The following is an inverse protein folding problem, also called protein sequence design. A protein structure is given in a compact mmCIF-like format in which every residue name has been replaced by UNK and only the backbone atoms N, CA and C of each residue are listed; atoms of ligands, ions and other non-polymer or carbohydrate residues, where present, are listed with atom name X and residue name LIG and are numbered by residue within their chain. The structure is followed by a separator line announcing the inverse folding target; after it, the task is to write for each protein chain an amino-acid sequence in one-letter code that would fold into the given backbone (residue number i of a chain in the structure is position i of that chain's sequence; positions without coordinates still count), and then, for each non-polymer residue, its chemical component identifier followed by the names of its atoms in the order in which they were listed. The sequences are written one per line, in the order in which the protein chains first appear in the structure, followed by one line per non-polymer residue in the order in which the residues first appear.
data_IF_202411043296
#
_entry.id   IF_202411043296
#
_cell.length_a   1.000
_cell.length_b   1.000
_cell.length_c   1.000
_cell.angle_alpha   90.00
_cell.angle_beta   90.00
_cell.angle_gamma   90.00
#
_symmetry.space_group_name_H-M   'P 1'
#
loop_
_entity.id
_entity.type
_entity.pdbx_description
1 polymer ?
#
# COMPACT_ATOMS: atom_id res chain seq x y z
N UNK A 1 85.59 19.08 -5.87
CA UNK A 1 85.03 20.56 -5.37
C UNK A 1 83.24 20.81 -5.14
N UNK A 2 83.39 20.45 -3.42
CA UNK A 2 82.00 20.67 -3.33
C UNK A 2 81.55 22.34 -3.58
N UNK A 3 80.26 22.98 -3.84
CA UNK A 3 79.89 24.21 -4.22
C UNK A 3 79.45 24.31 -2.82
N UNK A 4 79.28 25.18 -1.72
CA UNK A 4 79.21 25.80 -0.34
C UNK A 4 78.32 26.94 -0.94
N UNK A 5 76.95 26.38 -1.36
CA UNK A 5 75.82 27.54 -0.54
C UNK A 5 75.97 28.15 0.60
N UNK A 6 76.27 29.42 1.36
CA UNK A 6 76.05 30.12 2.18
C UNK A 6 74.76 31.04 2.10
N UNK A 7 73.93 30.69 2.68
CA UNK A 7 72.54 30.98 3.16
C UNK A 7 72.79 32.44 4.51
N UNK A 8 72.91 33.48 4.13
CA UNK A 8 72.91 34.52 5.05
C UNK A 8 71.40 34.60 5.90
N UNK A 9 71.18 34.13 6.73
CA UNK A 9 69.85 34.55 7.91
C UNK A 9 70.15 35.32 8.47
N UNK A 10 69.07 36.49 8.59
CA UNK A 10 69.12 37.82 9.79
C UNK A 10 68.09 37.78 10.45
N UNK A 11 67.96 37.87 11.65
CA UNK A 11 67.47 37.84 12.66
C UNK A 11 65.81 37.47 12.82
N UNK A 12 65.42 36.40 12.71
CA UNK A 12 64.28 35.95 13.09
C UNK A 12 63.25 34.92 12.10
N UNK A 13 64.55 34.32 11.52
CA UNK A 13 63.86 33.43 10.00
C UNK A 13 64.31 32.28 10.54
N UNK A 14 63.29 31.35 10.29
CA UNK A 14 64.03 30.05 10.20
C UNK A 14 64.24 29.43 8.83
N UNK A 15 65.69 29.16 8.62
CA UNK A 15 65.75 28.75 7.13
C UNK A 15 65.30 26.87 6.90
N UNK A 16 64.82 26.82 6.25
CA UNK A 16 64.34 25.70 5.91
C UNK A 16 64.86 25.02 4.72
N UNK A 17 65.61 24.17 4.82
CA UNK A 17 66.51 23.51 3.87
C UNK A 17 65.59 22.12 3.46
N UNK A 18 65.31 22.28 2.26
CA UNK A 18 64.37 21.65 1.12
C UNK A 18 65.27 20.34 0.88
N UNK A 19 65.67 19.41 1.61
CA UNK A 19 66.84 18.19 1.39
C UNK A 19 66.55 17.21 2.54
N UNK A 20 65.41 17.78 3.32
CA UNK A 20 64.84 16.83 4.29
C UNK A 20 62.87 16.67 4.37
N UNK A 21 62.37 16.99 3.24
CA UNK A 21 60.85 17.49 3.19
C UNK A 21 60.34 16.41 2.16
N UNK A 22 60.02 15.33 2.47
CA UNK A 22 59.11 14.40 2.05
C UNK A 22 58.11 14.71 2.26
N UNK A 23 57.33 15.19 1.26
CA UNK A 23 56.08 15.57 0.60
C UNK A 23 55.18 16.65 1.86
N UNK A 24 55.11 17.96 1.80
CA UNK A 24 54.27 18.60 2.15
C UNK A 24 52.94 18.74 1.77
N UNK A 25 51.89 17.14 1.82
CA UNK A 25 50.60 17.43 1.34
C UNK A 25 49.93 18.16 2.41
N UNK A 26 49.82 19.52 1.49
CA UNK A 26 47.95 20.44 2.45
C UNK A 26 47.26 19.45 1.95
N UNK A 27 46.72 18.54 2.56
CA UNK A 27 45.22 17.98 2.49
C UNK A 27 44.18 18.54 2.84
N UNK A 28 43.55 19.85 1.67
CA UNK A 28 42.50 20.16 1.84
C UNK A 28 41.09 19.50 1.80
N UNK A 29 40.91 18.49 2.91
CA UNK A 29 39.75 17.30 3.28
C UNK A 29 39.84 16.49 4.09
N UNK A 30 38.55 15.98 4.58
CA UNK A 30 38.68 14.95 5.49
C UNK A 30 39.32 13.82 4.98
N UNK A 31 40.46 12.98 5.61
CA UNK A 31 41.22 11.72 4.98
C UNK A 31 40.15 10.73 5.53
N UNK A 32 40.28 9.52 4.62
CA UNK A 32 39.03 8.34 4.35
C UNK A 32 39.38 7.82 5.55
N UNK A 33 40.75 7.69 6.43
CA UNK A 33 41.02 7.52 7.74
C UNK A 33 40.10 8.08 8.72
N UNK A 34 39.73 9.56 8.75
CA UNK A 34 39.08 10.30 9.81
C UNK A 34 37.68 10.02 9.73
N UNK A 35 37.17 9.90 8.69
CA UNK A 35 35.74 9.23 8.44
C UNK A 35 34.89 8.42 9.65
N UNK A 36 35.55 7.33 9.67
CA UNK A 36 35.21 6.43 11.16
C UNK A 36 35.32 6.96 12.07
N UNK A 37 36.67 7.93 13.01
CA UNK A 37 36.16 8.32 14.10
C UNK A 37 35.48 9.61 13.64
N UNK A 38 34.97 10.22 13.03
CA UNK A 38 33.91 11.39 13.19
C UNK A 38 32.48 10.59 12.76
N UNK A 39 32.14 9.33 12.47
CA UNK A 39 30.74 8.64 12.47
C UNK A 39 30.67 7.98 13.69
N UNK A 40 31.54 7.59 14.28
CA UNK A 40 31.61 6.75 15.68
C UNK A 40 31.33 7.95 16.43
N UNK A 41 31.95 9.34 16.83
CA UNK A 41 31.64 10.42 17.17
C UNK A 41 29.97 10.70 17.03
N UNK A 42 29.96 11.34 16.36
CA UNK A 42 28.30 11.12 16.09
C UNK A 42 27.35 10.08 16.44
N UNK A 43 27.98 9.41 16.27
CA UNK A 43 27.08 8.42 17.11
C UNK A 43 27.15 7.86 18.64
N UNK A 44 28.04 8.01 18.95
CA UNK A 44 28.33 7.89 20.68
C UNK A 44 27.12 9.59 21.19
N UNK A 45 27.69 10.55 20.34
CA UNK A 45 26.85 12.20 20.50
C UNK A 45 25.68 12.00 20.89
N UNK A 46 24.87 11.78 19.37
CA UNK A 46 23.49 11.45 19.15
C UNK A 46 22.89 10.14 19.52
N UNK A 47 23.39 9.22 19.61
CA UNK A 47 22.47 7.69 19.43
C UNK A 47 21.93 7.33 20.76
N UNK A 48 22.12 7.85 22.08
CA UNK A 48 21.32 7.72 22.79
C UNK A 48 20.32 8.66 22.82
N UNK A 49 20.52 9.87 22.38
CA UNK A 49 19.27 11.36 22.22
C UNK A 49 18.54 10.93 21.22
N UNK A 50 18.65 10.41 20.19
CA UNK A 50 17.99 9.36 19.05
C UNK A 50 17.37 8.28 19.35
N UNK A 51 18.12 7.56 20.62
CA UNK A 51 16.96 6.25 21.15
C UNK A 51 16.02 6.66 22.00
N UNK A 52 16.20 7.70 23.05
CA UNK A 52 15.32 8.56 23.94
C UNK A 52 14.05 9.10 23.07
N UNK A 53 14.24 9.75 21.81
CA UNK A 53 13.25 10.64 21.33
C UNK A 53 12.40 9.53 20.41
N UNK A 54 13.22 8.19 19.42
CA UNK A 54 12.80 7.28 19.55
C UNK A 54 11.81 6.20 20.01
N UNK A 55 12.19 6.27 21.44
CA UNK A 55 11.24 5.75 22.32
C UNK A 55 10.18 6.58 22.64
N UNK A 56 10.39 7.98 22.67
CA UNK A 56 9.18 8.70 22.79
C UNK A 56 8.53 8.47 22.03
N UNK A 57 8.78 8.93 20.85
CA UNK A 57 7.91 8.75 19.62
C UNK A 57 6.97 7.45 19.52
N UNK A 58 7.37 5.98 19.65
CA UNK A 58 6.88 4.89 20.01
C UNK A 58 6.09 4.96 21.19
N UNK A 59 6.15 5.20 22.07
CA UNK A 59 5.24 5.38 23.04
C UNK A 59 3.70 6.32 23.12
N UNK A 60 4.57 7.36 21.94
CA UNK A 60 2.87 8.00 21.64
C UNK A 60 2.01 7.31 20.69
N UNK A 61 2.79 6.69 19.41
CA UNK A 61 2.43 6.09 19.23
C UNK A 61 1.54 4.97 19.42
N UNK A 62 1.81 4.67 20.20
CA UNK A 62 1.29 3.11 21.17
C UNK A 62 -0.05 3.49 21.75
N UNK A 63 0.38 4.80 22.65
CA UNK A 63 -0.66 5.41 23.52
C UNK A 63 -2.27 5.76 22.22
N UNK A 64 -1.68 6.64 21.45
CA UNK A 64 -2.99 6.80 20.43
C UNK A 64 -3.23 5.43 20.15
N UNK A 65 -3.19 4.31 19.30
CA UNK A 65 -3.24 3.16 18.79
C UNK A 65 -3.96 2.81 20.05
N UNK A 66 -3.70 2.43 21.38
CA UNK A 66 -4.20 2.10 22.33
C UNK A 66 -5.95 2.56 22.58
N UNK A 67 -6.18 3.76 22.35
CA UNK A 67 -6.73 4.84 22.85
C UNK A 67 -7.93 4.58 21.77
N UNK A 68 -7.28 4.73 20.50
CA UNK A 68 -8.42 4.22 19.25
C UNK A 68 -9.27 3.03 19.30
N UNK A 69 -8.65 2.06 19.41
CA UNK A 69 -8.40 0.64 19.66
C UNK A 69 -9.59 0.27 20.70
N UNK A 70 -9.63 1.25 22.07
CA UNK A 70 -10.38 1.25 23.14
C UNK A 70 -11.77 2.00 22.62
N UNK A 71 -11.46 3.13 21.87
CA UNK A 71 -12.92 3.40 21.50
C UNK A 71 -13.60 2.72 20.65
N UNK A 72 -12.96 1.78 19.32
CA UNK A 72 -13.43 0.89 18.56
C UNK A 72 -13.84 -0.19 18.91
N UNK A 73 -13.60 -0.79 19.70
CA UNK A 73 -13.84 -1.54 21.09
C UNK A 73 -15.55 -1.11 21.42
N UNK A 74 -15.24 -0.67 21.92
CA UNK A 74 -16.48 -0.24 23.02
C UNK A 74 -17.89 0.57 22.08
N UNK A 75 -17.30 1.07 20.85
CA UNK A 75 -18.23 1.37 20.02
C UNK A 75 -18.60 0.13 19.27
N UNK A 76 -18.46 -1.24 19.23
CA UNK A 76 -18.61 -2.22 18.70
C UNK A 76 -18.84 -3.72 19.58
N UNK A 77 -19.19 -3.27 20.79
CA UNK A 77 -19.13 -4.18 21.77
C UNK A 77 -20.40 -4.85 22.25
N UNK A 78 -21.25 -5.19 21.12
CA UNK A 78 -22.36 -5.80 20.27
C UNK A 78 -22.15 -7.05 19.56
N UNK A 79 -21.40 -6.82 18.45
CA UNK A 79 -20.37 -7.42 17.45
C UNK A 79 -19.29 -8.14 18.08
N UNK A 80 -18.76 -8.01 18.96
CA UNK A 80 -17.74 -8.27 19.62
C UNK A 80 -17.54 -8.83 20.90
N UNK A 81 -16.81 -10.27 20.62
CA UNK A 81 -16.62 -11.14 21.77
C UNK A 81 -15.49 -10.73 22.74
N UNK A 82 -15.58 -10.35 23.93
CA UNK A 82 -15.13 -9.61 24.64
C UNK A 82 -13.94 -10.93 25.36
N UNK A 83 -14.47 -12.18 25.58
CA UNK A 83 -13.39 -13.41 25.93
C UNK A 83 -12.35 -13.79 25.15
N UNK A 84 -12.62 -13.32 23.68
CA UNK A 84 -11.50 -13.94 23.02
C UNK A 84 -10.64 -12.73 23.67
N UNK A 85 -10.52 -11.48 23.91
CA UNK A 85 -9.20 -10.88 24.06
C UNK A 85 -8.58 -11.62 24.85
N UNK A 86 -8.62 -12.77 26.17
CA UNK A 86 -7.60 -14.14 26.39
C UNK A 86 -7.37 -14.56 25.73
N UNK A 87 -7.51 -15.18 24.52
CA UNK A 87 -7.20 -16.11 23.88
C UNK A 87 -5.63 -15.72 23.12
N UNK A 88 -4.60 -16.67 23.28
CA UNK A 88 -3.52 -16.64 22.44
C UNK A 88 -2.96 -15.67 21.67
N UNK A 89 -3.55 -16.55 20.75
CA UNK A 89 -3.37 -15.66 19.44
C UNK A 89 -4.26 -14.15 19.24
N UNK A 90 -5.03 -13.80 19.73
CA UNK A 90 -5.60 -12.64 19.75
C UNK A 90 -4.47 -11.86 20.91
N UNK A 91 -3.66 -11.84 22.26
CA UNK A 91 -2.81 -11.85 22.74
C UNK A 91 -1.49 -11.43 21.70
N UNK A 92 -1.20 -12.00 20.39
CA UNK A 92 -0.05 -12.38 19.75
C UNK A 92 -0.24 -11.55 19.05
N UNK A 93 -1.59 -11.34 18.41
CA UNK A 93 -2.31 -10.14 17.54
C UNK A 93 -1.92 -8.89 17.83
N UNK A 94 -2.36 -8.41 19.17
CA UNK A 94 -2.23 -7.66 19.45
C UNK A 94 -0.87 -6.94 20.00
N UNK A 95 0.32 -7.85 20.47
CA UNK A 95 1.43 -7.90 20.95
C UNK A 95 2.36 -7.02 19.26
N UNK A 96 1.95 -7.73 18.42
CA UNK A 96 2.50 -7.87 17.06
C UNK A 96 1.86 -6.37 16.63
N UNK A 97 1.16 -5.91 16.71
CA UNK A 97 0.03 -4.87 16.27
C UNK A 97 0.92 -3.42 16.82
N UNK A 98 1.09 -3.65 18.19
CA UNK A 98 1.60 -2.69 19.37
C UNK A 98 3.20 -2.61 18.82
N UNK A 99 3.73 -3.87 18.14
CA UNK A 99 5.31 -3.52 17.56
C UNK A 99 5.29 -2.74 16.56
N UNK A 100 4.25 -2.93 15.78
CA UNK A 100 3.81 -2.34 14.40
C UNK A 100 3.55 -0.89 14.35
N UNK A 101 2.94 -0.64 15.24
CA UNK A 101 2.36 0.57 15.68
C UNK A 101 3.48 1.71 16.17
N UNK A 102 4.32 1.01 17.34
CA UNK A 102 5.04 1.88 17.54
C UNK A 102 6.34 1.86 16.37
N UNK A 103 7.19 1.08 15.64
CA UNK A 103 7.60 1.22 14.86
C UNK A 103 7.83 2.46 13.62
N UNK A 104 6.17 2.03 13.40
CA UNK A 104 6.01 3.14 11.88
C UNK A 104 4.83 4.13 12.25
N UNK A 105 4.09 4.05 13.50
CA UNK A 105 3.25 5.21 13.43
C UNK A 105 1.97 4.94 12.37
N UNK A 106 1.58 6.11 11.96
CA UNK A 106 0.76 7.04 10.74
C UNK A 106 1.20 6.17 9.74
N UNK A 107 2.15 5.59 9.41
CA UNK A 107 2.56 5.33 7.59
C UNK A 107 1.88 3.84 7.53
N UNK A 108 1.72 3.09 8.54
CA UNK A 108 1.08 1.58 8.90
C UNK A 108 -0.60 1.54 8.30
N UNK A 109 -1.17 3.00 8.98
CA UNK A 109 -2.39 3.32 8.63
C UNK A 109 -3.39 2.36 9.49
N UNK A 110 -2.94 2.92 11.21
CA UNK A 110 -3.18 2.16 12.40
C UNK A 110 -4.58 1.44 12.58
N UNK A 111 -5.71 2.69 11.82
CA UNK A 111 -7.13 2.16 11.78
C UNK A 111 -7.53 0.63 11.18
N UNK A 112 -6.37 0.51 10.01
CA UNK A 112 -6.50 -1.08 9.09
C UNK A 112 -6.34 -2.41 9.91
N UNK A 113 -5.16 -2.01 11.23
CA UNK A 113 -4.83 -2.83 12.86
C UNK A 113 -5.80 -2.86 13.22
N UNK A 114 -6.73 -1.97 13.45
CA UNK A 114 -7.87 -1.70 14.46
C UNK A 114 -8.97 -2.57 13.78
N UNK A 115 -9.33 -2.25 12.45
CA UNK A 115 -10.11 -3.33 11.87
C UNK A 115 -10.08 -4.64 11.62
N UNK A 116 -8.87 -4.91 11.73
CA UNK A 116 -8.47 -6.24 11.34
C UNK A 116 -8.40 -7.15 12.73
N UNK A 117 -8.33 -6.09 13.60
CA UNK A 117 -8.36 -6.73 15.18
C UNK A 117 -10.21 -6.94 15.69
N UNK A 118 -10.48 -6.07 15.68
CA UNK A 118 -12.25 -6.22 15.72
C UNK A 118 -12.77 -7.62 14.67
N UNK A 119 -12.31 -7.32 13.34
CA UNK A 119 -13.04 -8.74 12.45
C UNK A 119 -12.54 -10.20 13.30
N UNK A 120 -11.08 -10.12 13.85
CA UNK A 120 -11.11 -11.30 14.38
C UNK A 120 -12.07 -11.56 15.75
N UNK A 121 -12.25 -10.13 16.99
CA UNK A 121 -12.82 -10.55 17.90
C UNK A 121 -14.39 -10.93 17.80
N UNK A 122 -14.94 -10.24 16.35
CA UNK A 122 -16.20 -10.63 15.76
C UNK A 122 -16.38 -12.29 16.26
N UNK A 123 -17.58 -12.12 16.58
CA UNK A 123 -18.48 -13.73 16.92
C UNK A 123 -18.43 -14.60 15.54
N UNK A 124 -19.05 -13.99 14.71
CA UNK A 124 -18.72 -14.41 12.83
C UNK A 124 -17.70 -15.10 12.04
N UNK A 125 -16.66 -14.81 13.22
CA UNK A 125 -15.41 -15.38 12.41
C UNK A 125 -14.93 -16.25 12.91
N UNK A 126 -14.58 -16.98 11.48
CA UNK A 126 -14.33 -18.80 11.72
C UNK A 126 -12.61 -18.88 11.53
N UNK A 127 -12.11 -19.72 11.62
CA UNK A 127 -10.67 -20.33 11.67
C UNK A 127 -10.01 -20.00 10.49
N UNK A 128 -10.77 -19.64 9.01
CA UNK A 128 -9.68 -19.44 7.67
C UNK A 128 -9.94 -17.67 8.09
N UNK A 129 -10.86 -17.13 7.96
CA UNK A 129 -10.65 -15.91 8.09
C UNK A 129 -9.77 -15.16 9.51
N UNK A 130 -10.10 -15.97 10.59
CA UNK A 130 -8.65 -15.75 11.38
C UNK A 130 -7.06 -15.93 11.12
N UNK A 131 -6.96 -16.77 9.97
CA UNK A 131 -5.62 -17.10 9.32
C UNK A 131 -5.65 -15.90 8.45
N UNK A 132 -6.64 -15.65 7.77
CA UNK A 132 -6.36 -14.60 6.40
C UNK A 132 -6.24 -12.63 7.36
N UNK A 133 -6.87 -12.18 8.35
CA UNK A 133 -6.05 -11.84 9.36
C UNK A 133 -4.88 -11.56 9.94
N UNK A 134 -4.54 -12.57 10.40
CA UNK A 134 -2.75 -12.91 10.86
C UNK A 134 -2.22 -12.97 9.45
N UNK A 135 -2.22 -13.12 8.12
CA UNK A 135 -1.54 -12.70 7.12
C UNK A 135 -1.75 -11.18 7.15
N UNK A 136 -2.83 -10.51 6.56
CA UNK A 136 -2.87 -9.57 6.03
C UNK A 136 -2.58 -8.08 7.35
N UNK A 137 -2.29 -8.84 8.88
CA UNK A 137 -1.03 -7.59 9.81
C UNK A 137 0.33 -8.14 9.67
N UNK A 138 0.47 -9.45 9.52
CA UNK A 138 1.67 -9.57 8.87
C UNK A 138 2.44 -8.54 7.40
N UNK A 139 1.53 -8.33 6.67
CA UNK A 139 1.71 -7.71 5.58
C UNK A 139 1.85 -5.72 5.48
N UNK A 140 1.03 -5.62 6.78
CA UNK A 140 0.87 -4.27 6.68
C UNK A 140 2.33 -3.51 6.60
N UNK A 141 3.23 -3.83 7.02
CA UNK A 141 4.88 -3.34 7.17
C UNK A 141 5.52 -3.04 5.93
N UNK A 142 4.70 -3.83 5.21
CA UNK A 142 6.12 -4.11 3.57
C UNK A 142 5.42 -3.85 2.61
N UNK A 143 3.56 -2.80 2.55
CA UNK A 143 2.95 -2.08 1.81
C UNK A 143 2.93 -0.71 2.44
N UNK A 144 3.67 0.12 1.13
CA UNK A 144 3.27 1.62 1.18
C UNK A 144 1.70 1.97 0.69
N UNK A 145 1.39 3.85 1.33
CA UNK A 145 0.08 4.20 0.84
C UNK A 145 0.01 4.24 -0.75
N UNK A 146 0.80 4.17 -1.20
CA UNK A 146 0.46 3.78 -3.29
C UNK A 146 0.43 2.14 -3.15
N UNK A 147 0.60 1.30 -2.70
CA UNK A 147 0.49 -0.19 -2.58
C UNK A 147 -1.21 -0.01 -1.85
N UNK A 148 -1.40 0.69 -1.01
CA UNK A 148 -3.02 0.47 -0.37
C UNK A 148 -3.66 1.10 -1.80
N UNK A 149 -3.51 2.16 -2.01
CA UNK A 149 -3.62 2.46 -3.17
C UNK A 149 -4.26 1.54 -4.60
N UNK A 150 -3.49 0.58 -4.92
CA UNK A 150 -3.27 -0.07 -5.72
C UNK A 150 -4.31 -1.57 -5.52
N UNK A 151 -3.93 -1.71 -4.45
CA UNK A 151 -5.31 -2.89 -3.90
C UNK A 151 -6.11 -2.44 -4.06
N UNK A 152 -6.66 -0.90 -3.34
CA UNK A 152 -8.08 -0.51 -3.72
C UNK A 152 -8.63 -0.33 -4.64
N UNK A 153 -7.44 -0.40 -5.73
CA UNK A 153 -7.74 0.37 -7.29
C UNK A 153 -8.31 -1.17 -7.99
N UNK A 154 -7.76 -2.02 -7.68
CA UNK A 154 -7.79 -3.33 -8.11
C UNK A 154 -8.86 -4.23 -7.41
N UNK A 155 -9.11 -4.30 -6.34
CA UNK A 155 -10.31 -4.75 -5.58
C UNK A 155 -11.86 -3.63 -5.70
N UNK A 156 -11.81 -2.61 -6.23
CA UNK A 156 -12.64 -1.66 -6.72
C UNK A 156 -13.35 -1.67 -8.45
N UNK A 157 -11.91 -2.45 -9.18
CA UNK A 157 -12.22 -2.59 -10.27
C UNK A 157 -13.29 -4.37 -10.33
N UNK A 158 -11.96 -4.98 -9.39
CA UNK A 158 -13.32 -6.04 -8.82
C UNK A 158 -14.67 -6.17 -8.57
N UNK A 159 -14.81 -5.47 -7.95
CA UNK A 159 -16.27 -5.70 -6.79
C UNK A 159 -16.96 -4.64 -6.97
N UNK A 160 -16.36 -3.65 -8.05
CA UNK A 160 -17.97 -2.08 -8.61
C UNK A 160 -18.70 -3.26 -9.62
N UNK A 161 -18.44 -4.27 -9.66
CA UNK A 161 -19.52 -5.14 -10.66
C UNK A 161 -19.67 -6.27 -9.42
N UNK A 162 -20.51 -5.75 -8.35
CA UNK A 162 -20.78 -6.76 -7.55
C UNK A 162 -22.32 -7.58 -8.27
N UNK A 163 -22.21 -9.47 -8.47
CA UNK A 163 -23.10 -10.03 -9.09
C UNK A 163 -24.41 -8.92 -9.26
N UNK A 164 -24.73 -8.21 -10.03
CA UNK A 164 -26.26 -7.68 -10.45
C UNK A 164 -26.93 -8.92 -10.31
N UNK A 165 -27.66 -8.99 -8.98
CA UNK A 165 -28.46 -10.14 -9.19
C UNK A 165 -30.03 -9.71 -9.55
N UNK A 166 -29.28 -9.89 -10.97
CA UNK A 166 -30.18 -9.88 -11.99
C UNK A 166 -31.59 -11.37 -11.61
N UNK A 167 -32.65 -11.15 -10.75
CA UNK A 167 -33.39 -11.89 -9.87
C UNK A 167 -33.47 -12.55 -11.25
N UNK A 168 -33.93 -13.78 -11.50
CA UNK A 168 -33.95 -14.97 -12.88
C UNK A 168 -34.52 -14.94 -13.44
N UNK A 169 -35.20 -13.31 -13.73
CA UNK A 169 -36.33 -13.05 -14.97
C UNK A 169 -35.78 -12.26 -15.57
N UNK A 170 -34.98 -11.36 -15.52
CA UNK A 170 -34.01 -10.16 -16.28
C UNK A 170 -32.79 -11.55 -17.37
N UNK A 171 -33.42 -12.23 -18.50
CA UNK A 171 -32.84 -12.53 -19.55
C UNK A 171 -33.12 -11.83 -20.59
N UNK A 172 -34.08 -11.10 -20.79
CA UNK A 172 -33.78 -9.95 -21.83
C UNK A 172 -34.46 -8.36 -21.56
N UNK A 173 -33.03 -7.49 -21.09
CA UNK A 173 -33.56 -6.39 -21.29
C UNK A 173 -33.20 -5.07 -21.93
N UNK A 174 -33.44 -4.07 -22.18
CA UNK A 174 -33.52 -3.35 -23.02
C UNK A 174 -31.98 -2.21 -22.94
N UNK A 175 -31.77 -1.33 -23.72
CA UNK A 175 -30.42 -0.77 -23.50
C UNK A 175 -30.45 0.46 -22.75
N UNK A 176 -31.68 0.51 -22.64
CA UNK A 176 -31.96 1.52 -21.26
C UNK A 176 -31.80 1.22 -19.93
N UNK A 177 -31.95 -0.31 -19.82
CA UNK A 177 -31.45 -0.66 -18.23
C UNK A 177 -30.04 -0.48 -18.41
N UNK A 178 -28.99 -1.50 -19.53
CA UNK A 178 -27.82 -1.43 -19.49
C UNK A 178 -26.99 -0.15 -19.17
N UNK A 179 -27.56 0.96 -19.75
CA UNK A 179 -27.26 2.42 -19.32
C UNK A 179 -27.34 2.67 -18.26
N UNK A 180 -28.24 2.23 -17.13
CA UNK A 180 -28.73 2.76 -16.02
C UNK A 180 -27.94 2.23 -14.90
N UNK A 181 -27.91 1.10 -15.49
CA UNK A 181 -26.12 -0.10 -14.78
C UNK A 181 -24.99 0.63 -14.32
N UNK A 182 -24.62 0.93 -16.14
CA UNK A 182 -23.35 1.40 -16.47
C UNK A 182 -23.01 2.97 -15.72
N UNK A 183 -24.18 3.84 -15.65
CA UNK A 183 -24.22 5.04 -14.72
C UNK A 183 -24.38 5.13 -13.33
N UNK A 184 -24.83 3.69 -12.54
CA UNK A 184 -24.55 3.68 -11.22
C UNK A 184 -23.43 3.33 -10.94
N UNK A 185 -22.62 2.96 -11.75
CA UNK A 185 -21.23 1.78 -11.39
C UNK A 185 -20.53 3.28 -11.49
N UNK A 186 -20.58 4.41 -12.68
CA UNK A 186 -20.21 5.44 -12.79
C UNK A 186 -19.77 6.16 -11.39
N UNK A 187 -21.14 6.53 -10.95
CA UNK A 187 -21.71 7.18 -9.76
C UNK A 187 -20.67 6.55 -8.44
N UNK A 188 -20.55 5.40 -8.23
CA UNK A 188 -19.96 4.53 -6.91
C UNK A 188 -18.51 4.79 -7.21
N UNK A 189 -18.16 4.60 -8.62
CA UNK A 189 -16.44 4.77 -8.95
C UNK A 189 -16.13 6.20 -8.96
N UNK A 190 -17.15 7.29 -9.31
CA UNK A 190 -17.17 8.40 -8.79
C UNK A 190 -16.89 8.81 -7.30
N UNK A 191 -17.20 8.17 -6.37
CA UNK A 191 -17.26 8.06 -4.72
C UNK A 191 -16.10 7.36 -4.38
N UNK A 192 -15.45 6.44 -5.07
CA UNK A 192 -14.54 5.94 -4.55
C UNK A 192 -13.04 6.86 -5.02
N UNK A 193 -13.53 7.58 -6.04
CA UNK A 193 -12.16 8.04 -6.67
C UNK A 193 -11.51 9.21 -6.12
N UNK A 194 -12.19 9.75 -5.17
CA UNK A 194 -11.82 10.86 -4.42
C UNK A 194 -10.64 9.97 -3.41
N UNK A 195 -10.46 8.41 -3.01
CA UNK A 195 -9.84 7.90 -1.98
C UNK A 195 -8.64 7.71 -2.83
N UNK A 196 -8.59 7.62 -4.09
CA UNK A 196 -7.34 7.23 -5.10
C UNK A 196 -6.87 8.88 -5.07
N UNK A 197 -5.18 8.83 -5.31
CA UNK A 197 -4.76 9.97 -5.43
C UNK A 197 -4.65 9.98 -6.72
N UNK A 198 -4.98 11.33 -7.22
CA UNK A 198 -5.10 11.45 -8.83
C UNK A 198 -3.53 11.97 -9.51
N UNK A 199 -2.39 11.56 -8.74
CA UNK A 199 -1.59 11.73 -8.89
C UNK A 199 -0.72 9.68 -9.34
N UNK A 200 -1.47 8.92 -8.84
CA UNK A 200 -1.27 7.39 -8.90
C UNK A 200 0.21 7.15 -9.95
N UNK A 201 0.41 7.63 -9.92
CA UNK A 201 2.21 6.47 -11.08
C UNK A 201 2.40 5.25 -10.55
N UNK A 202 1.36 4.44 -10.31
CA UNK A 202 1.00 2.99 -10.48
C UNK A 202 1.70 2.57 -11.33
N UNK A 203 2.93 2.11 -10.91
CA UNK A 203 3.57 1.31 -11.95
C UNK A 203 3.17 -0.37 -11.88
N UNK A 204 3.56 -1.03 -13.10
CA UNK A 204 3.52 -2.63 -13.13
C UNK A 204 4.54 -3.21 -12.18
N UNK A 205 5.62 -2.37 -11.56
CA UNK A 205 6.50 -2.70 -10.58
C UNK A 205 5.81 -3.27 -9.05
N UNK A 206 5.13 -2.17 -8.99
CA UNK A 206 4.34 -1.98 -7.60
C UNK A 206 3.32 -3.53 -7.60
N UNK A 207 2.62 -3.28 -8.42
CA UNK A 207 1.33 -4.65 -8.96
C UNK A 207 2.23 -6.07 -8.77
N UNK A 208 3.86 -5.89 -9.56
CA UNK A 208 4.50 -7.56 -8.78
C UNK A 208 5.41 -7.65 -7.74
N UNK A 209 5.32 -6.34 -7.20
CA UNK A 209 5.81 -6.17 -5.77
C UNK A 209 4.31 -7.18 -5.07
N UNK A 210 3.21 -6.46 -4.82
CA UNK A 210 2.22 -7.10 -4.33
C UNK A 210 1.61 -8.67 -4.76
N UNK A 211 1.99 -9.00 -5.65
CA UNK A 211 2.19 -10.51 -6.25
C UNK A 211 3.04 -11.13 -5.37
N UNK A 212 4.47 -10.86 -5.54
CA UNK A 212 5.32 -11.49 -4.65
C UNK A 212 4.89 -11.34 -3.23
N UNK A 213 4.17 -10.57 -2.68
CA UNK A 213 3.71 -10.93 -1.18
C UNK A 213 2.37 -11.54 -0.97
N UNK A 214 1.74 -12.13 -1.68
CA UNK A 214 0.44 -12.87 -1.84
C UNK A 214 -0.58 -12.44 -1.84
N UNK A 215 -0.51 -10.71 -1.91
CA UNK A 215 -1.73 -10.01 -2.03
C UNK A 215 -2.73 -10.28 -3.41
N UNK A 216 -1.83 -9.39 -4.59
CA UNK A 216 -2.48 -9.74 -5.82
C UNK A 216 -2.38 -11.08 -6.37
N UNK A 217 -3.28 -11.28 -7.16
CA UNK A 217 -3.17 -12.66 -8.02
C UNK A 217 -3.04 -12.72 -9.37
N UNK A 218 -1.64 -12.99 -10.52
CA UNK A 218 -1.72 -12.82 -11.53
C UNK A 218 -2.36 -13.51 -12.69
N UNK A 219 -3.28 -13.92 -13.42
CA UNK A 219 -3.80 -14.99 -14.06
C UNK A 219 -3.34 -14.65 -15.35
N UNK A 220 -1.70 -15.35 -15.62
CA UNK A 220 -1.21 -15.05 -16.27
C UNK A 220 -1.64 -15.92 -17.78
N UNK A 221 -2.76 -16.02 -18.03
CA UNK A 221 -3.04 -16.63 -19.29
C UNK A 221 -2.86 -15.94 -20.63
N UNK A 222 -2.29 -17.14 -21.89
CA UNK A 222 -1.28 -16.53 -22.61
C UNK A 222 -2.39 -15.49 -23.88
N UNK A 223 -3.54 -15.05 -23.23
CA UNK A 223 -4.45 -13.93 -23.90
C UNK A 223 -4.33 -12.59 -23.33
N UNK A 224 -4.11 -11.56 -24.01
CA UNK A 224 -4.73 -10.36 -23.29
C UNK A 224 -5.58 -10.43 -22.83
N UNK A 225 -6.04 -9.87 -21.58
CA UNK A 225 -7.56 -9.43 -21.15
C UNK A 225 -7.26 -8.36 -21.38
N UNK A 226 -8.44 -7.31 -21.77
CA UNK A 226 -9.34 -6.12 -22.15
C UNK A 226 -9.68 -5.82 -20.56
N UNK A 227 -9.39 -4.68 -19.94
CA UNK A 227 -10.62 -4.68 -18.55
C UNK A 227 -12.36 -4.50 -19.19
N UNK A 228 -12.39 -4.18 -20.49
CA UNK A 228 -13.78 -5.01 -20.91
C UNK A 228 -13.89 -6.11 -21.05
N UNK A 229 -13.51 -7.34 -20.86
CA UNK A 229 -13.66 -8.91 -20.81
C UNK A 229 -13.87 -8.94 -19.30
N UNK A 230 -13.15 -8.07 -18.02
CA UNK A 230 -13.39 -8.24 -16.98
C UNK A 230 -15.85 -8.06 -17.12
N UNK A 231 -15.68 -7.04 -17.84
CA UNK A 231 -17.15 -6.56 -17.49
C UNK A 231 -17.99 -7.22 -18.60
N UNK A 232 -17.51 -7.79 -19.53
CA UNK A 232 -18.27 -8.97 -20.86
C UNK A 232 -18.21 -9.82 -19.76
N UNK A 233 -17.62 -10.50 -19.22
CA UNK A 233 -17.84 -12.09 -18.67
C UNK A 233 -18.59 -12.07 -16.98
N UNK A 234 -18.51 -10.89 -16.57
CA UNK A 234 -19.85 -10.38 -15.17
C UNK A 234 -20.97 -9.91 -15.95
N UNK A 235 -21.24 -9.40 -17.20
CA UNK A 235 -22.45 -9.12 -17.68
C UNK A 235 -22.91 -9.72 -18.68
N UNK A 236 -21.99 -9.88 -19.58
CA UNK A 236 -22.16 -10.84 -21.02
C UNK A 236 -22.60 -12.47 -20.76
N UNK A 237 -22.38 -12.76 -19.67
CA UNK A 237 -22.86 -14.65 -19.74
C UNK A 237 -24.32 -14.50 -19.44
N UNK A 238 -25.06 -13.71 -19.13
CA UNK A 238 -26.02 -13.94 -17.96
C UNK A 238 -27.29 -13.42 -18.63
N UNK A 239 -26.49 -11.52 -19.45
CA UNK A 239 -27.63 -10.79 -19.82
C UNK A 239 -27.83 -10.81 -21.58
N UNK A 240 -29.25 -11.04 -22.39
CA UNK A 240 -29.52 -10.60 -23.34
C UNK A 240 -29.78 -9.51 -23.52
N UNK A 241 -29.52 -8.60 -24.65
CA UNK A 241 -29.72 -7.30 -24.86
C UNK A 241 -30.47 -7.54 -26.25
N UNK A 242 -32.15 -7.29 -26.25
CA UNK A 242 -33.25 -7.76 -26.81
C UNK A 242 -32.70 -9.25 -27.60
N UNK A 243 -32.46 -9.71 -27.16
CA UNK A 243 -32.82 -11.31 -27.12
C UNK A 243 -31.24 -11.35 -27.77
N UNK A 244 -30.14 -10.61 -27.70
CA UNK A 244 -28.45 -11.01 -28.22
C UNK A 244 -27.55 -10.95 -27.33
N UNK A 245 -26.73 -11.72 -27.53
CA UNK A 245 -25.40 -11.24 -26.85
C UNK A 245 -24.96 -10.59 -26.83
N UNK A 246 -24.03 -8.98 -25.89
CA UNK A 246 -23.83 -8.18 -25.96
C UNK A 246 -22.13 -8.44 -26.48
N UNK A 247 -21.91 -7.59 -27.20
CA UNK A 247 -20.71 -8.03 -27.59
C UNK A 247 -19.80 -6.63 -27.16
N UNK A 248 -18.28 -7.13 -27.25
CA UNK A 248 -17.48 -6.20 -26.15
C UNK A 248 -17.74 -4.73 -26.90
N UNK A 249 -17.13 -4.70 -28.66
CA UNK A 249 -17.40 -3.49 -28.81
C UNK A 249 -18.35 -2.67 -28.58
N UNK A 250 -19.72 -3.16 -28.38
CA UNK A 250 -21.12 -2.52 -28.33
C UNK A 250 -20.86 -1.84 -26.66
N UNK A 251 -20.71 -2.37 -25.59
CA UNK A 251 -20.61 -2.93 -24.38
C UNK A 251 -19.20 -1.46 -24.21
N UNK A 252 -18.45 -1.73 -24.92
CA UNK A 252 -17.04 -0.44 -24.83
C UNK A 252 -18.01 1.15 -25.02
N UNK A 253 -18.58 1.09 -25.96
CA UNK A 253 -19.36 2.13 -26.89
C UNK A 253 -19.79 3.01 -25.79
N UNK A 254 -21.01 2.22 -24.62
CA UNK A 254 -22.38 2.49 -24.03
C UNK A 254 -21.40 2.76 -22.73
N UNK A 255 -20.07 2.50 -22.29
CA UNK A 255 -19.56 2.96 -21.39
C UNK A 255 -18.38 4.14 -21.47
N UNK A 256 -18.22 4.37 -22.63
CA UNK A 256 -17.85 5.49 -23.18
C UNK A 256 -18.34 7.01 -23.39
N UNK A 257 -19.67 6.31 -23.66
CA UNK A 257 -20.89 7.50 -23.93
C UNK A 257 -21.74 7.93 -22.78
N UNK A 258 -22.03 6.92 -21.41
CA UNK A 258 -22.35 7.36 -20.74
C UNK A 258 -21.23 7.42 -18.77
N UNK A 259 -20.11 6.63 -19.18
CA UNK A 259 -19.20 6.58 -17.75
C UNK A 259 -18.02 7.09 -18.56
N UNK A 260 -17.74 8.59 -18.17
CA UNK A 260 -16.42 8.91 -18.44
C UNK A 260 -15.85 8.89 -17.26
N UNK A 261 -15.97 7.93 -15.91
CA UNK A 261 -14.77 7.95 -14.77
C UNK A 261 -14.54 6.62 -14.79
N UNK A 262 -15.72 6.07 -14.88
CA UNK A 262 -15.77 4.57 -15.33
C UNK A 262 -14.53 3.72 -16.20
N UNK A 263 -14.89 4.52 -17.10
CA UNK A 263 -13.97 4.43 -18.63
C UNK A 263 -12.33 4.81 -18.58
N UNK A 264 -11.89 6.56 -18.21
CA UNK A 264 -10.92 6.25 -17.43
C UNK A 264 -9.88 5.24 -16.89
N UNK A 265 -10.91 4.77 -15.64
CA UNK A 265 -10.72 3.71 -15.15
C UNK A 265 -10.09 2.25 -15.74
N UNK A 266 -11.04 1.75 -16.43
CA UNK A 266 -10.46 0.53 -17.19
C UNK A 266 -9.49 1.03 -18.09
N UNK A 267 -9.40 2.25 -18.62
CA UNK A 267 -8.06 2.79 -19.74
C UNK A 267 -6.70 2.32 -19.03
N UNK A 268 -6.64 3.46 -17.47
CA UNK A 268 -5.66 3.18 -16.33
C UNK A 268 -5.19 1.71 -16.05
N UNK A 269 -6.47 0.46 -15.58
CA UNK A 269 -6.28 -0.49 -15.39
C UNK A 269 -5.40 -1.41 -16.75
N UNK A 270 -6.02 -1.12 -18.15
CA UNK A 270 -5.14 -1.87 -19.07
C UNK A 270 -4.06 -1.20 -19.12
N UNK A 271 -3.53 -0.12 -18.98
CA UNK A 271 -2.05 0.57 -19.03
C UNK A 271 -1.07 0.15 -17.98
N UNK A 272 -1.62 -0.24 -16.63
CA UNK A 272 -0.81 -0.46 -15.59
C UNK A 272 -0.58 -2.31 -15.63
N UNK A 273 -1.71 -2.50 -15.85
CA UNK A 273 -1.22 -4.30 -15.67
C UNK A 273 -0.99 -4.96 -17.42
N UNK A 274 -0.89 -4.57 -18.63
CA UNK A 274 -0.70 -4.24 -19.55
C UNK A 274 -1.43 -5.74 -20.24
N UNK A 275 -2.94 -5.89 -19.79
CA UNK A 275 -3.61 -6.72 -20.83
C UNK A 275 -3.39 -8.28 -19.74
N UNK A 276 -2.78 -8.13 -18.58
CA UNK A 276 -3.36 -9.11 -17.62
C UNK A 276 -4.74 -8.85 -16.73
N UNK A 277 -5.18 -10.00 -16.31
CA UNK A 277 -6.01 -10.26 -15.17
C UNK A 277 -5.43 -9.68 -14.32
N UNK A 278 -5.81 -9.05 -13.55
CA UNK A 278 -5.21 -8.96 -12.05
C UNK A 278 -6.49 -9.21 -10.65
N UNK A 279 -6.26 -9.70 -9.92
CA UNK A 279 -7.36 -9.80 -8.81
C UNK A 279 -6.64 -10.38 -7.46
N UNK A 280 -7.26 -9.37 -6.43
CA UNK A 280 -6.92 -9.46 -5.04
C UNK A 280 -7.01 -10.84 -4.44
N UNK A 281 -6.40 -11.29 -3.90
CA UNK A 281 -6.27 -12.53 -3.05
C UNK A 281 -7.09 -12.55 -1.82
N UNK A 282 -7.60 -13.35 -1.07
CA UNK A 282 -7.61 -13.37 0.55
C UNK A 282 -7.59 -12.24 1.47
N UNK A 283 -5.72 -12.22 1.15
CA UNK A 283 -5.52 -11.40 1.94
C UNK A 283 -4.76 -9.86 1.22
N UNK A 284 -5.65 -9.77 0.24
CA UNK A 284 -5.34 -8.50 -0.55
C UNK A 284 -7.11 -7.80 -0.56
N UNK A 285 -8.12 -8.97 -0.22
CA UNK A 285 -9.56 -8.24 0.25
C UNK A 285 -9.65 -8.39 1.16
N UNK A 286 -8.84 -8.35 2.43
CA UNK A 286 -8.88 -8.45 4.06
C UNK A 286 -8.23 -6.86 4.06
N UNK A 287 -6.96 -6.69 3.40
CA UNK A 287 -6.46 -5.17 3.46
C UNK A 287 -7.47 -3.97 2.74
N UNK A 288 -8.08 -4.81 1.81
CA UNK A 288 -9.03 -3.41 1.07
C UNK A 288 -10.34 -3.66 1.45
N UNK A 289 -10.70 -4.23 2.36
CA UNK A 289 -11.77 -3.91 2.85
C UNK A 289 -12.13 -3.33 4.47
N UNK A 290 -10.75 -3.97 5.39
CA UNK A 290 -10.15 -3.11 6.24
C UNK A 290 -9.95 -1.60 6.16
N UNK A 291 -9.20 -1.23 5.14
CA UNK A 291 -9.03 0.71 4.63
C UNK A 291 -10.55 0.75 4.29
N UNK A 292 -11.77 -0.04 3.30
CA UNK A 292 -12.79 1.13 3.73
C UNK A 292 -13.70 0.64 4.50
N UNK A 293 -12.76 0.65 6.05
CA UNK A 293 -13.69 1.01 6.62
C UNK A 293 -15.65 0.33 7.44
N UNK A 294 -15.69 -1.18 6.05
CA UNK A 294 -16.65 -1.73 6.15
C UNK A 294 -18.27 -1.29 5.64
N UNK A 295 -17.63 0.32 5.05
CA UNK A 295 -18.67 -0.12 3.94
C UNK A 295 -18.72 -0.91 3.35
N UNK A 296 -19.76 -1.81 2.73
CA UNK A 296 -20.45 -2.68 2.07
C UNK A 296 -20.42 -1.74 0.94
N UNK A 297 -19.41 -2.58 -0.54
CA UNK A 297 -19.73 -2.28 -2.03
C UNK A 297 -21.48 -3.17 -2.01
N UNK A 298 -22.19 -2.94 -1.36
CA UNK A 298 -23.08 -3.63 -1.96
C UNK A 298 -24.02 -2.43 -3.07
N UNK A 299 -24.04 -2.72 -4.38
CA UNK A 299 -24.36 -2.42 -5.61
C UNK A 299 -25.10 -4.01 -5.81
#
# INVERSE_FOLDING_TARGET
MPNNQEQAVVGGSVALQADQIQDVIINNGVQITEIIPICNQLFEMNFPRLREEAAKIALENVQKFSLALQTSINENVETIVLEKLADPDIQFCLNQSLQLVARHGEKIKPELLINLIQKKLSEDTNDFENLICNQAINMLDKITIRHLHLILFVGVVDNILPRISLGHSALNVDDSFLIDIIKKIDRVFCDLYFKFDKSLELEYSDSKYLESLGILNFDNMPFSYSSFDILHSKLGNEILINGQKIKEAYLKKIVEENSEKYFECLNLYNKIFKHNHVSLSFIGDAIMKSYLNGQSLSI
#
